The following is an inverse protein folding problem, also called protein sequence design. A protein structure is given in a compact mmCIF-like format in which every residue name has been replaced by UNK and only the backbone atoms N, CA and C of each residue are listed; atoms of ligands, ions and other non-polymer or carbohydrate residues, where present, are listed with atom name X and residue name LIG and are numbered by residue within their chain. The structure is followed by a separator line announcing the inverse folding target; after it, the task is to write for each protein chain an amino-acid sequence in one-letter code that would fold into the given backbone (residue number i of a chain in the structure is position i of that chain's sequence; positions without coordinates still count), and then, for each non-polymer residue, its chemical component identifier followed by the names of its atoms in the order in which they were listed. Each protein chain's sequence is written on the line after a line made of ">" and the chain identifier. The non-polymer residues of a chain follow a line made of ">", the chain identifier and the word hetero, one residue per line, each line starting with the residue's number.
data_IF_038588850192
#
_entry.id   IF_038588850192
#
_cell.length_a   1.000
_cell.length_b   1.000
_cell.length_c   1.000
_cell.angle_alpha   90.00
_cell.angle_beta   90.00
_cell.angle_gamma   90.00
#
_symmetry.space_group_name_H-M   'P 1'
#
loop_
_entity.id
_entity.type
_entity.pdbx_description
1 polymer ?
#
# COMPACT_ATOMS: atom_id res chain seq x y z
N UNK A 1 55.35 -40.79 19.52
CA UNK A 1 54.63 -39.47 18.22
C UNK A 1 53.29 -39.41 18.61
N UNK A 2 52.93 -38.27 18.79
CA UNK A 2 51.91 -38.16 19.64
C UNK A 2 50.80 -36.84 18.75
N UNK A 3 49.92 -37.93 18.20
CA UNK A 3 48.98 -37.08 17.11
C UNK A 3 47.89 -36.09 17.92
N UNK A 4 48.01 -34.71 18.07
CA UNK A 4 46.80 -34.08 18.06
C UNK A 4 45.94 -33.58 17.55
N UNK A 5 45.01 -34.84 17.83
CA UNK A 5 43.49 -33.56 17.02
C UNK A 5 43.29 -32.12 17.33
N UNK A 6 43.26 -31.59 16.42
CA UNK A 6 42.60 -30.07 16.85
C UNK A 6 41.16 -30.16 15.95
N UNK A 7 40.51 -30.29 17.27
CA UNK A 7 38.97 -30.45 17.39
C UNK A 7 38.41 -29.04 17.11
N UNK A 8 38.47 -28.99 15.42
CA UNK A 8 38.02 -27.39 15.31
C UNK A 8 36.09 -27.17 15.44
N UNK A 9 35.93 -26.65 16.62
CA UNK A 9 34.58 -25.87 17.07
C UNK A 9 34.01 -25.28 15.38
N UNK A 10 32.96 -25.80 15.30
CA UNK A 10 32.27 -24.89 14.27
C UNK A 10 30.60 -24.07 14.95
N UNK A 11 31.18 -22.50 14.72
CA UNK A 11 30.12 -21.92 15.91
C UNK A 11 29.34 -21.60 14.45
N UNK A 12 27.72 -22.20 14.63
CA UNK A 12 26.84 -21.79 13.74
C UNK A 12 26.34 -20.59 14.86
N UNK A 13 26.41 -19.36 14.27
CA UNK A 13 25.48 -17.64 14.48
C UNK A 13 23.86 -17.94 13.86
N UNK A 14 23.08 -18.67 14.73
CA UNK A 14 21.88 -18.61 14.30
C UNK A 14 21.44 -16.97 14.40
N UNK A 15 21.40 -16.26 13.31
CA UNK A 15 21.10 -14.94 13.48
C UNK A 15 19.47 -15.57 14.14
N UNK A 16 18.93 -14.71 14.45
CA UNK A 16 17.61 -14.41 14.77
C UNK A 16 17.15 -13.50 13.59
N UNK A 17 16.24 -14.73 13.30
CA UNK A 17 15.41 -14.50 12.28
C UNK A 17 13.90 -13.46 13.16
N UNK A 18 14.13 -12.19 13.32
CA UNK A 18 13.28 -11.36 13.59
C UNK A 18 11.76 -11.72 12.75
N UNK A 19 11.03 -11.86 13.32
CA UNK A 19 9.91 -12.42 12.52
C UNK A 19 9.16 -10.70 12.65
N UNK A 20 9.05 -10.31 11.51
CA UNK A 20 8.15 -8.57 11.17
C UNK A 20 7.14 -8.81 11.93
N UNK A 21 6.75 -8.29 13.15
CA UNK A 21 4.84 -8.31 13.70
C UNK A 21 4.85 -7.43 12.68
N UNK A 22 3.50 -7.40 12.15
CA UNK A 22 2.57 -6.84 11.48
C UNK A 22 1.55 -6.61 12.04
N UNK A 23 1.52 -6.84 13.32
CA UNK A 23 0.45 -6.70 14.80
C UNK A 23 -0.44 -5.03 14.73
N UNK A 24 0.20 -4.46 13.91
CA UNK A 24 0.18 -2.47 14.47
C UNK A 24 -0.86 -2.00 13.72
N UNK A 25 -1.38 -2.84 12.18
CA UNK A 25 -2.18 -2.39 11.20
C UNK A 25 -3.73 -2.10 11.16
N UNK A 26 -4.56 -0.92 11.08
CA UNK A 26 -5.45 -0.47 11.49
C UNK A 26 -6.49 -1.30 9.85
N UNK A 27 -7.71 -1.26 9.80
CA UNK A 27 -8.74 -1.21 8.99
C UNK A 27 -8.37 -0.11 8.36
N UNK A 28 -8.78 0.07 6.69
CA UNK A 28 -8.28 1.50 6.00
C UNK A 28 -9.64 1.86 6.18
N UNK A 29 -11.02 1.46 6.32
CA UNK A 29 -11.97 2.12 6.46
C UNK A 29 -13.33 1.84 7.65
N UNK A 30 -13.71 3.20 8.21
CA UNK A 30 -14.68 3.10 8.65
C UNK A 30 -15.92 2.04 9.06
N UNK A 31 -16.20 0.91 8.16
CA UNK A 31 -16.66 0.05 7.74
C UNK A 31 -16.84 -1.08 8.23
N UNK A 32 -17.57 -2.15 8.39
CA UNK A 32 -17.51 -3.80 8.92
C UNK A 32 -16.86 -4.17 7.91
N UNK A 33 -15.75 -5.05 7.86
CA UNK A 33 -14.91 -5.61 7.05
C UNK A 33 -15.67 -6.56 6.35
N UNK A 34 -15.52 -6.27 4.88
CA UNK A 34 -16.20 -7.07 3.97
C UNK A 34 -15.47 -7.17 2.63
N UNK A 35 -15.39 -8.20 2.19
CA UNK A 35 -14.61 -8.33 0.84
C UNK A 35 -14.87 -8.68 -0.28
N UNK A 36 -14.50 -8.29 -1.53
CA UNK A 36 -15.00 -8.14 -3.11
C UNK A 36 -14.32 -9.16 -3.79
N UNK A 37 -12.73 -9.21 -3.56
CA UNK A 37 -11.41 -9.46 -3.82
C UNK A 37 -10.32 -9.75 -2.98
N UNK A 38 -9.84 -11.04 -2.76
CA UNK A 38 -8.91 -11.72 -2.14
C UNK A 38 -7.30 -11.63 -3.22
N UNK A 39 -6.59 -11.34 -2.28
CA UNK A 39 -4.74 -11.42 -2.66
C UNK A 39 -4.36 -13.20 -3.40
N UNK A 40 -3.97 -12.89 -4.77
CA UNK A 40 -3.74 -13.78 -5.33
C UNK A 40 -5.05 -14.53 -6.46
N UNK A 41 -6.10 -14.24 -6.20
CA UNK A 41 -7.24 -14.07 -6.96
C UNK A 41 -7.53 -13.56 -8.92
N UNK A 42 -7.44 -15.32 -9.28
CA UNK A 42 -7.35 -15.39 -10.87
C UNK A 42 -8.01 -14.05 -11.28
N UNK A 43 -7.51 -12.59 -12.00
CA UNK A 43 -7.77 -11.94 -12.94
C UNK A 43 -7.91 -12.16 -14.32
N UNK A 44 -8.51 -11.25 -15.27
CA UNK A 44 -8.41 -11.70 -16.54
C UNK A 44 -6.84 -11.73 -17.15
N UNK A 45 -5.93 -11.38 -16.64
CA UNK A 45 -4.80 -11.18 -17.13
C UNK A 45 -3.60 -10.63 -16.19
N UNK A 46 -4.25 -11.36 -15.36
CA UNK A 46 -2.85 -11.40 -13.62
C UNK A 46 -3.79 -11.64 -12.29
N UNK A 47 -2.89 -11.83 -11.39
CA UNK A 47 -2.76 -12.22 -10.31
C UNK A 47 -3.62 -10.93 -9.47
N UNK A 48 -4.09 -10.85 -8.59
CA UNK A 48 -4.83 -10.11 -8.00
C UNK A 48 -3.60 -9.10 -6.72
N UNK A 49 -3.17 -8.22 -6.75
CA UNK A 49 -2.27 -7.97 -5.99
C UNK A 49 -2.38 -7.42 -4.59
N UNK A 50 -3.53 -7.07 -4.46
CA UNK A 50 -4.08 -7.00 -2.61
C UNK A 50 -5.66 -7.49 -2.55
N UNK A 51 -6.56 -6.73 -1.78
CA UNK A 51 -7.44 -7.14 -1.53
C UNK A 51 -8.61 -5.71 -1.63
N UNK A 52 -9.74 -6.24 -2.40
CA UNK A 52 -10.96 -5.44 -2.30
C UNK A 52 -11.92 -4.85 -1.38
N UNK A 53 -11.86 -3.80 -0.62
CA UNK A 53 -12.80 -3.89 0.72
C UNK A 53 -14.23 -3.25 -0.32
N UNK A 54 -15.05 -4.01 0.56
CA UNK A 54 -16.45 -3.48 0.17
C UNK A 54 -17.13 -2.04 0.12
N UNK A 55 -17.55 -1.35 -0.23
CA UNK A 55 -18.14 0.08 0.28
C UNK A 55 -19.75 0.14 -0.55
N UNK A 56 -20.56 -0.97 -0.17
CA UNK A 56 -21.81 -1.02 -0.07
C UNK A 56 -22.04 -0.30 -1.43
N UNK A 57 -21.31 -0.38 -2.74
CA UNK A 57 -21.67 0.45 -4.08
C UNK A 57 -21.57 1.78 -4.22
N UNK A 58 -20.85 2.40 -2.84
CA UNK A 58 -21.24 3.85 -2.91
C UNK A 58 -19.74 3.92 -2.78
N UNK A 59 -19.22 5.71 -3.45
CA UNK A 59 -18.15 5.91 -2.80
C UNK A 59 -17.88 7.55 -1.96
N UNK A 60 -17.02 7.45 -1.86
CA UNK A 60 -16.76 8.32 -0.69
C UNK A 60 -16.77 8.45 0.85
N UNK A 61 -16.24 7.51 1.04
CA UNK A 61 -15.57 7.03 2.35
C UNK A 61 -14.12 7.46 2.93
N UNK A 62 -13.92 7.69 3.77
CA UNK A 62 -12.97 7.98 4.23
C UNK A 62 -11.76 7.07 4.01
N UNK A 63 -10.95 6.92 3.98
CA UNK A 63 -9.61 6.05 3.90
C UNK A 63 -8.50 6.33 4.51
N UNK A 64 -8.03 5.64 5.41
CA UNK A 64 -6.80 5.83 6.28
C UNK A 64 -5.90 5.23 5.93
N UNK A 65 -4.94 5.98 6.24
CA UNK A 65 -3.34 5.31 6.69
C UNK A 65 -3.28 4.33 7.67
N UNK A 66 -3.17 3.09 7.20
CA UNK A 66 -3.14 1.72 7.74
C UNK A 66 -1.89 1.81 8.95
N UNK A 67 -0.77 2.71 8.82
CA UNK A 67 0.25 2.99 9.82
C UNK A 67 1.13 3.92 9.67
N UNK A 68 2.01 4.53 10.24
CA UNK A 68 2.77 6.21 10.67
C UNK A 68 3.64 5.58 9.29
N UNK A 69 3.52 6.99 8.72
CA UNK A 69 4.82 6.38 7.15
C UNK A 69 4.48 8.12 7.07
N UNK A 70 4.96 7.82 5.35
CA UNK A 70 4.91 9.25 4.80
C UNK A 70 4.28 8.87 3.49
N UNK A 71 3.48 9.59 2.58
CA UNK A 71 3.18 9.19 1.19
C UNK A 71 3.86 9.54 0.28
N UNK A 72 4.64 8.39 -0.05
CA UNK A 72 6.04 8.27 -0.91
C UNK A 72 5.58 8.33 -2.73
N UNK A 73 4.28 8.59 -3.24
CA UNK A 73 3.99 8.78 -4.22
C UNK A 73 2.50 8.90 -4.37
N UNK A 74 1.90 9.31 -5.41
CA UNK A 74 0.52 9.58 -6.06
C UNK A 74 0.61 9.68 -7.24
N UNK A 75 -0.60 8.78 -7.70
CA UNK A 75 -0.71 8.37 -8.94
C UNK A 75 -2.30 8.91 -9.54
N UNK A 76 -2.23 9.48 -10.58
CA UNK A 76 -3.74 9.37 -11.37
C UNK A 76 -3.59 8.89 -13.07
N UNK A 77 -4.63 8.54 -13.49
CA UNK A 77 -4.40 7.14 -14.21
C UNK A 77 -5.92 6.78 -14.76
N UNK A 78 -6.66 6.82 -16.35
CA UNK A 78 -7.79 6.41 -16.83
C UNK A 78 -7.97 5.07 -16.32
N UNK A 79 -6.34 4.10 -16.68
CA UNK A 79 -6.73 2.88 -16.23
C UNK A 79 -5.91 2.48 -14.92
N UNK A 80 -5.52 0.96 -14.44
CA UNK A 80 -4.67 0.46 -13.02
C UNK A 80 -5.42 1.04 -12.06
N UNK A 81 -5.06 1.76 -11.24
CA UNK A 81 -5.33 1.99 -9.98
C UNK A 81 -6.04 3.34 -9.77
N UNK A 82 -6.81 3.73 -10.82
CA UNK A 82 -6.69 4.85 -11.36
C UNK A 82 -6.24 6.47 -10.60
N UNK A 83 -6.91 7.05 -9.20
CA UNK A 83 -6.66 7.67 -8.58
C UNK A 83 -6.16 6.85 -7.58
N UNK A 84 -5.01 6.56 -7.48
CA UNK A 84 -4.36 6.22 -6.27
C UNK A 84 -2.82 6.89 -5.63
N UNK A 85 -3.02 6.34 -4.13
CA UNK A 85 -2.01 6.76 -3.20
C UNK A 85 -1.27 5.52 -2.48
N UNK A 86 0.30 6.39 -2.63
CA UNK A 86 1.32 4.88 -1.82
C UNK A 86 1.58 5.42 -0.77
N UNK A 87 1.97 4.74 0.29
CA UNK A 87 2.99 5.13 2.05
C UNK A 87 3.83 4.32 2.01
N UNK A 88 4.89 4.69 1.99
CA UNK A 88 5.98 4.16 2.82
C UNK A 88 5.96 4.06 4.15
N UNK A 89 6.07 3.18 4.96
CA UNK A 89 6.00 2.87 6.25
C UNK A 89 7.07 3.02 7.07
N UNK A 90 7.23 3.46 8.11
CA UNK A 90 9.16 3.27 8.70
C UNK A 90 9.16 2.00 9.19
N UNK A 91 8.36 1.33 8.90
CA UNK A 91 9.06 -0.32 9.29
C UNK A 91 9.32 -1.20 7.98
N UNK A 92 9.66 -0.38 6.80
CA UNK A 92 10.33 -0.73 5.42
C UNK A 92 9.31 -1.21 4.56
N UNK A 93 7.80 -1.49 5.01
CA UNK A 93 6.54 -1.67 4.52
C UNK A 93 5.74 -0.37 3.40
N UNK A 94 5.09 -1.23 2.62
CA UNK A 94 4.17 0.17 1.70
C UNK A 94 3.06 -0.15 1.43
N UNK A 95 2.33 0.67 1.55
CA UNK A 95 0.52 0.41 1.53
C UNK A 95 0.34 1.27 0.31
N UNK A 96 -0.77 0.59 -0.75
CA UNK A 96 -1.37 1.40 -2.17
C UNK A 96 -2.58 1.33 -1.91
N UNK A 97 -3.61 2.16 -1.97
CA UNK A 97 -4.78 2.58 -2.37
C UNK A 97 -5.28 2.92 -3.46
N UNK A 98 -5.73 2.20 -4.27
CA UNK A 98 -6.78 2.33 -5.25
C UNK A 98 -7.59 2.91 -5.65
N UNK A 99 -8.08 3.17 -6.76
CA UNK A 99 -9.71 3.40 -7.38
C UNK A 99 -10.32 4.72 -6.91
N UNK A 100 -10.04 5.44 -6.16
CA UNK A 100 -9.55 6.62 -4.94
C UNK A 100 -10.93 7.78 -5.89
N UNK A 101 -11.63 8.19 -5.68
CA UNK A 101 -12.44 9.28 -5.67
C UNK A 101 -12.01 10.83 -5.83
N UNK A 102 -11.30 11.13 -4.71
CA UNK A 102 -10.65 12.12 -4.01
C UNK A 102 -9.51 12.03 -3.41
N UNK A 103 -8.51 12.90 -3.45
CA UNK A 103 -7.16 12.94 -2.29
C UNK A 103 -7.70 13.92 -1.24
N UNK A 104 -6.79 14.03 -0.12
CA UNK A 104 -6.60 15.21 0.53
C UNK A 104 -6.37 16.81 -0.35
N UNK A 105 -6.93 17.91 -0.07
CA UNK A 105 -6.98 19.58 -0.87
C UNK A 105 -5.84 19.86 -1.19
N UNK A 106 -4.57 19.10 -0.07
CA UNK A 106 -2.97 19.18 -0.59
C UNK A 106 -2.43 18.60 -1.61
N UNK A 107 -2.83 17.36 -1.52
CA UNK A 107 -2.80 16.02 -2.79
C UNK A 107 -3.28 16.61 -3.62
N UNK A 108 -4.20 16.89 -3.84
CA UNK A 108 -5.46 17.20 -4.95
C UNK A 108 -4.55 18.72 -5.95
N UNK A 109 -4.43 19.73 -4.44
CA UNK A 109 -3.41 21.17 -5.20
C UNK A 109 -2.28 20.34 -5.97
N UNK A 110 -1.28 19.42 -5.22
CA UNK A 110 -0.40 19.02 -5.98
C UNK A 110 -0.44 18.52 -7.10
N UNK A 111 -1.41 17.35 -7.50
CA UNK A 111 -1.93 16.55 -9.14
C UNK A 111 -2.37 17.90 -9.83
N UNK A 112 -3.10 18.50 -9.08
CA UNK A 112 -3.63 19.45 -10.42
C UNK A 112 -2.64 20.61 -11.17
N UNK A 113 -1.52 20.98 -10.06
CA UNK A 113 -0.51 21.81 -10.58
C UNK A 113 0.09 20.69 -11.84
N UNK A 114 0.71 19.68 -11.19
CA UNK A 114 1.42 18.64 -12.34
C UNK A 114 0.74 18.02 -13.59
N UNK A 115 -0.64 18.15 -13.19
CA UNK A 115 -1.51 18.23 -14.54
C UNK A 115 -1.46 18.92 -15.43
N UNK A 116 -1.45 20.43 -14.90
CA UNK A 116 -1.61 21.97 -15.83
C UNK A 116 0.08 21.99 -16.75
N UNK A 117 1.06 21.72 -15.44
CA UNK A 117 2.30 21.70 -15.74
C UNK A 117 3.02 20.47 -17.34
N UNK A 118 2.24 19.50 -17.00
CA UNK A 118 2.65 18.32 -18.02
C UNK A 118 1.25 18.12 -19.16
N UNK A 119 0.35 19.15 -19.30
CA UNK A 119 -0.44 19.05 -19.83
C UNK A 119 -1.08 17.89 -20.09
N UNK A 120 -1.46 17.17 -19.20
CA UNK A 120 -1.64 15.38 -18.68
C UNK A 120 -2.68 15.18 -18.01
N UNK A 121 -3.47 14.74 -18.27
CA UNK A 121 -4.34 13.89 -17.05
C UNK A 121 -3.88 13.02 -16.49
N UNK A 122 -3.03 11.74 -16.92
CA UNK A 122 -2.13 11.16 -16.19
C UNK A 122 -0.94 11.70 -15.62
N UNK A 123 -0.40 11.35 -14.54
CA UNK A 123 0.62 11.63 -13.66
C UNK A 123 0.71 10.54 -12.41
N UNK A 124 2.27 11.00 -12.58
CA UNK A 124 2.96 10.01 -11.18
C UNK A 124 3.90 10.99 -10.59
N UNK A 125 3.78 11.08 -9.54
CA UNK A 125 4.75 12.41 -8.42
C UNK A 125 5.29 11.29 -7.25
N UNK A 126 6.32 11.95 -7.27
CA UNK A 126 6.88 10.87 -6.10
C UNK A 126 7.25 12.09 -5.01
N UNK A 127 6.91 11.53 -3.49
CA UNK A 127 7.58 12.49 -2.55
C UNK A 127 8.73 11.91 -1.61
N UNK A 128 9.18 13.03 -1.02
CA UNK A 128 10.13 13.27 0.07
C UNK A 128 9.43 12.19 1.21
N UNK A 129 10.57 11.91 2.45
CA UNK A 129 9.77 11.69 3.37
C UNK A 129 9.46 12.86 3.86
N UNK A 130 9.60 13.94 3.81
CA UNK A 130 9.55 14.76 4.61
C UNK A 130 8.56 15.72 4.19
N UNK A 131 7.94 15.92 3.20
CA UNK A 131 6.45 16.02 2.32
C UNK A 131 5.35 16.04 2.62
N UNK A 132 5.10 14.45 2.93
CA UNK A 132 3.56 14.22 3.56
C UNK A 132 3.58 13.23 4.44
N UNK A 133 4.25 13.83 5.58
CA UNK A 133 4.17 12.94 6.67
C UNK A 133 2.37 12.43 7.21
N UNK A 134 2.47 11.20 7.32
CA UNK A 134 1.11 10.57 7.87
C UNK A 134 1.31 9.53 8.99
N UNK A 135 0.26 9.40 9.90
CA UNK A 135 0.09 9.10 11.15
C UNK A 135 -1.14 8.06 10.90
N UNK A 136 -1.04 6.77 11.54
CA UNK A 136 -2.23 5.89 11.66
C UNK A 136 -2.96 6.13 11.61
N UNK A 137 -4.37 6.01 11.05
CA UNK A 137 -5.80 6.84 11.15
C UNK A 137 -5.70 7.94 9.97
N UNK A 138 -4.73 8.50 9.89
CA UNK A 138 -4.83 9.92 9.05
C UNK A 138 -5.89 9.71 7.91
N UNK A 139 -6.36 10.47 7.44
CA UNK A 139 -7.53 10.34 5.84
C UNK A 139 -6.64 10.82 4.85
N UNK A 140 -6.33 10.04 4.00
CA UNK A 140 -5.41 9.99 3.08
C UNK A 140 -6.46 10.24 1.62
N UNK A 141 -7.69 10.27 1.55
CA UNK A 141 -8.52 10.64 0.68
C UNK A 141 -10.10 9.66 0.96
N UNK A 142 -10.84 9.66 -0.29
CA UNK A 142 -12.27 8.92 -0.57
C UNK A 142 -12.22 8.12 -1.09
N UNK A 143 -12.57 6.59 -0.91
CA UNK A 143 -12.79 5.47 -1.51
C UNK A 143 -13.89 5.71 -3.09
N UNK A 144 -13.28 5.36 -4.04
CA UNK A 144 -14.18 5.79 -5.37
C UNK A 144 -14.54 4.26 -5.91
N UNK A 145 -13.76 4.60 -7.69
CA UNK A 145 -14.42 3.76 -8.76
C UNK A 145 -13.47 4.49 -9.81
N UNK A 146 -12.43 4.73 -9.73
CA UNK A 146 -11.68 5.41 -10.80
C UNK A 146 -10.55 4.59 -11.53
N UNK A 147 -10.11 4.71 -12.49
CA UNK A 147 -9.30 3.24 -13.56
C UNK A 147 -10.60 2.16 -13.61
N UNK A 148 -9.39 1.32 -13.47
CA UNK A 148 -9.79 -0.44 -14.08
C UNK A 148 -10.70 -0.74 -13.12
N UNK A 149 -11.87 -0.39 -12.35
CA UNK A 149 -12.24 -0.51 -11.41
C UNK A 149 -14.43 -1.11 -11.98
N UNK A 150 -14.78 -2.17 -11.78
CA UNK A 150 -15.61 -2.85 -12.14
C UNK A 150 -17.05 -2.22 -11.03
N UNK A 151 -16.79 -1.37 -10.27
CA UNK A 151 -17.75 -0.54 -9.43
C UNK A 151 -17.40 -0.13 -8.14
N UNK A 152 -17.95 0.57 -6.99
CA UNK A 152 -17.26 1.40 -5.61
C UNK A 152 -16.89 -0.06 -4.78
N UNK A 153 -15.39 0.36 -4.81
CA UNK A 153 -14.70 -0.26 -3.94
C UNK A 153 -13.37 0.48 -3.02
N UNK A 154 -12.43 -0.32 -2.19
CA UNK A 154 -11.30 -0.02 -2.06
C UNK A 154 -10.19 -0.94 -2.37
N UNK A 155 -9.32 -0.64 -3.12
CA UNK A 155 -8.13 -1.80 -3.38
C UNK A 155 -7.44 -0.87 -2.88
N UNK A 156 -6.49 -2.51 -1.55
CA UNK A 156 -5.51 -2.06 -0.98
C UNK A 156 -4.30 -2.97 -1.07
N UNK A 157 -3.11 -2.81 -1.26
CA UNK A 157 -2.22 -3.96 -1.38
C UNK A 157 -1.32 -3.64 -0.07
N UNK A 158 -0.51 -4.35 0.48
CA UNK A 158 0.71 -4.03 1.73
C UNK A 158 1.81 -4.78 0.33
N UNK A 159 2.78 -3.79 -0.07
CA UNK A 159 3.91 -4.95 -0.12
C UNK A 159 5.35 -4.18 0.66
N UNK A 160 6.85 -5.18 -0.16
CA UNK A 160 7.68 -5.41 0.92
C UNK A 160 8.70 -4.17 0.69
N UNK A 161 9.74 -3.84 1.12
CA UNK A 161 10.31 -2.59 1.62
C UNK A 161 10.31 -2.24 0.48
N UNK A 162 11.14 -2.50 -0.95
CA UNK A 162 11.41 -2.26 -2.72
C UNK A 162 10.13 -1.82 -2.83
N UNK A 163 8.99 -2.31 -2.65
CA UNK A 163 7.62 -1.67 -2.92
C UNK A 163 7.37 -3.09 -4.31
N UNK A 164 7.94 -3.80 -4.65
CA UNK A 164 7.75 -4.49 -5.75
C UNK A 164 6.96 -5.58 -5.93
N UNK A 165 7.14 -5.62 -4.23
CA UNK A 165 6.21 -7.62 -4.30
C UNK A 165 4.97 -7.30 -3.64
N UNK A 166 3.97 -7.40 -4.09
CA UNK A 166 3.05 -7.43 -3.23
C UNK A 166 2.78 -8.71 -2.10
N UNK A 167 2.60 -8.27 -0.85
CA UNK A 167 2.44 -9.70 0.13
C UNK A 167 0.85 -9.45 0.55
N UNK A 168 0.33 -10.81 0.81
CA UNK A 168 -0.86 -11.02 1.12
C UNK A 168 -1.38 -10.88 2.37
N UNK A 169 -1.99 -9.41 2.82
CA UNK A 169 -2.65 -8.49 3.61
C UNK A 169 -3.25 -9.43 5.16
N UNK A 170 -3.93 -10.61 4.20
CA UNK A 170 -5.29 -11.37 4.96
C UNK A 170 -4.08 -12.34 6.15
N UNK A 171 -2.66 -12.24 5.72
CA UNK A 171 -1.70 -13.64 6.24
C UNK A 171 -1.40 -12.28 7.60
N UNK A 172 -1.74 -11.05 7.87
CA UNK A 172 -0.99 -10.82 8.99
C UNK A 172 -1.58 -10.53 10.34
N UNK A 173 -2.76 -11.69 10.53
CA UNK A 173 -3.63 -11.44 11.57
C UNK A 173 -4.98 -11.10 11.83
#
# INVERSE_FOLDING_TARGET
>A
MKRIFSLLALLTISAPILAQSYDNAICPLDLPISLSGTYGELRHNHFHAGVDFRTGGQIGFAVHAIKDGYISKVSVSPTGYGNGVYITHYDGTMSVYGHLSSFTPEIAQRVLREQYSNESFSVSINFSEDEFPVKQGDVIGKSGNTGSSAGPHLHMEIREEDGNLPTNYLAWG
#
